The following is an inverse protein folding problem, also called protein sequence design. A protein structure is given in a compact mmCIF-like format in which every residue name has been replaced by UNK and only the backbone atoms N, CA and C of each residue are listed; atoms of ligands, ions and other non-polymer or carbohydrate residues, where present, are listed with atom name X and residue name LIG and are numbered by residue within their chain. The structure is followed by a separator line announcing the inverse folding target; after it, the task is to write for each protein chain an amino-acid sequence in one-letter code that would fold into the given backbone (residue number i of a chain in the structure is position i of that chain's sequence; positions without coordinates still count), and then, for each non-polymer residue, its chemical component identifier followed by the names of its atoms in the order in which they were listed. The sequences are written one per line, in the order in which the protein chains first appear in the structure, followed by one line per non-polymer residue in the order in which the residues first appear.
data_IF_850729975528
#
_entry.id   IF_850729975528
#
_cell.length_a   1.000
_cell.length_b   1.000
_cell.length_c   1.000
_cell.angle_alpha   90.00
_cell.angle_beta   90.00
_cell.angle_gamma   90.00
#
_symmetry.space_group_name_H-M   'P 1'
#
loop_
_entity.id
_entity.type
_entity.pdbx_description
1 polymer ?
#
# COMPACT_ATOMS: atom_id res chain seq x y z
N UNK A 1 -12.97 -30.95 -3.50
CA UNK A 1 -12.15 -32.02 -1.87
C UNK A 1 -12.21 -30.47 -1.14
N UNK A 2 -11.53 -29.54 -1.29
CA UNK A 2 -11.39 -28.48 -0.30
C UNK A 2 -13.13 -27.69 -0.01
N UNK A 3 -13.59 -27.76 -1.11
CA UNK A 3 -15.52 -27.23 -0.44
C UNK A 3 -15.93 -27.78 0.80
N UNK A 4 -15.72 -29.15 0.69
CA UNK A 4 -16.55 -29.69 1.57
C UNK A 4 -15.94 -29.80 2.99
N UNK A 5 -14.26 -29.56 3.18
CA UNK A 5 -13.79 -29.40 4.00
C UNK A 5 -14.10 -27.96 4.55
N UNK A 6 -13.99 -27.09 3.85
CA UNK A 6 -14.20 -25.67 4.07
C UNK A 6 -15.37 -25.65 4.83
N UNK A 7 -17.22 -26.03 4.55
CA UNK A 7 -18.28 -26.10 4.71
C UNK A 7 -18.15 -26.49 6.37
N UNK A 8 -17.44 -28.11 6.39
CA UNK A 8 -17.25 -28.32 7.74
C UNK A 8 -16.99 -27.84 8.70
N UNK A 9 -15.42 -26.89 8.39
CA UNK A 9 -14.89 -25.97 9.36
C UNK A 9 -15.49 -24.70 9.83
N UNK A 10 -16.70 -24.41 8.72
CA UNK A 10 -17.41 -23.77 9.12
C UNK A 10 -18.09 -23.64 10.68
N UNK A 11 -19.32 -24.98 9.76
CA UNK A 11 -19.99 -25.20 10.69
C UNK A 11 -19.10 -25.86 12.15
N UNK A 12 -18.04 -25.99 11.84
CA UNK A 12 -17.30 -26.51 13.27
C UNK A 12 -17.34 -24.89 14.22
N UNK A 13 -16.96 -24.22 13.74
CA UNK A 13 -16.46 -22.64 13.77
C UNK A 13 -18.17 -22.41 14.79
N UNK A 14 -19.62 -22.46 13.57
CA UNK A 14 -20.19 -21.77 14.20
C UNK A 14 -21.26 -22.41 15.80
N UNK A 15 -20.72 -23.48 15.50
CA UNK A 15 -21.06 -24.61 17.07
C UNK A 15 -19.96 -24.38 17.85
N UNK A 16 -19.20 -23.65 17.83
CA UNK A 16 -17.96 -23.30 19.08
C UNK A 16 -18.48 -22.02 18.99
N UNK A 17 -18.99 -21.11 18.36
CA UNK A 17 -19.60 -19.81 18.67
C UNK A 17 -20.78 -19.94 19.49
N UNK A 18 -21.80 -20.55 19.52
CA UNK A 18 -22.80 -20.63 20.15
C UNK A 18 -22.63 -21.80 21.16
N UNK A 19 -21.84 -22.09 21.36
CA UNK A 19 -21.15 -22.69 22.72
C UNK A 19 -20.24 -22.02 24.13
N UNK A 20 -19.81 -20.97 23.05
CA UNK A 20 -18.77 -19.70 23.86
C UNK A 20 -20.24 -18.79 24.18
N UNK A 21 -20.95 -18.43 23.21
CA UNK A 21 -22.23 -17.30 23.56
C UNK A 21 -22.89 -18.00 25.18
N UNK A 22 -23.19 -19.26 24.93
CA UNK A 22 -23.89 -20.14 26.19
C UNK A 22 -23.04 -19.87 27.08
N UNK A 23 -21.67 -19.96 27.17
CA UNK A 23 -20.96 -19.56 28.47
C UNK A 23 -20.53 -18.66 28.90
N UNK A 24 -20.81 -17.47 28.09
CA UNK A 24 -20.40 -16.17 28.31
C UNK A 24 -21.23 -15.53 29.61
N UNK A 25 -22.54 -15.82 28.98
CA UNK A 25 -23.74 -15.54 30.22
C UNK A 25 -23.39 -16.07 31.49
N UNK A 26 -22.50 -16.99 31.43
CA UNK A 26 -22.43 -17.74 32.90
C UNK A 26 -20.75 -17.17 33.49
N UNK A 27 -20.09 -16.74 32.29
CA UNK A 27 -18.75 -16.54 33.04
C UNK A 27 -18.25 -15.32 31.97
N UNK A 28 -19.06 -14.03 32.45
CA UNK A 28 -18.54 -12.89 31.38
C UNK A 28 -17.45 -11.93 31.41
N UNK A 29 -16.52 -13.02 32.40
CA UNK A 29 -15.08 -12.06 33.11
C UNK A 29 -14.25 -13.00 32.18
N UNK A 30 -14.45 -14.19 31.19
CA UNK A 30 -13.68 -14.43 30.82
C UNK A 30 -13.28 -13.97 29.03
N UNK A 31 -12.36 -12.83 29.24
CA UNK A 31 -11.50 -11.96 28.31
C UNK A 31 -11.95 -12.93 26.78
N UNK A 32 -11.20 -13.90 26.28
CA UNK A 32 -11.19 -14.85 25.24
C UNK A 32 -12.27 -14.96 24.75
N UNK A 33 -13.97 -15.08 25.06
CA UNK A 33 -14.84 -15.47 24.91
C UNK A 33 -15.61 -14.13 24.24
N UNK A 34 -15.18 -13.34 24.60
CA UNK A 34 -15.71 -11.79 24.20
C UNK A 34 -14.47 -12.00 22.80
N UNK A 35 -13.12 -11.82 22.62
CA UNK A 35 -12.34 -11.88 21.60
C UNK A 35 -13.06 -12.95 20.49
N UNK A 36 -13.44 -13.96 20.85
CA UNK A 36 -13.95 -14.58 19.62
C UNK A 36 -15.13 -14.85 19.20
N UNK A 37 -15.98 -14.44 20.11
CA UNK A 37 -17.15 -14.05 19.55
C UNK A 37 -16.99 -12.93 18.83
N UNK A 38 -16.35 -11.72 19.12
CA UNK A 38 -15.98 -10.52 18.37
C UNK A 38 -15.35 -10.79 16.92
N UNK A 39 -14.38 -11.92 16.45
CA UNK A 39 -13.87 -12.45 15.63
C UNK A 39 -14.74 -13.32 14.70
N UNK A 40 -15.87 -14.05 15.41
CA UNK A 40 -16.65 -14.63 14.84
C UNK A 40 -17.80 -14.08 14.03
N UNK A 41 -17.94 -12.68 14.84
CA UNK A 41 -18.99 -11.68 14.32
C UNK A 41 -18.61 -10.70 13.03
N UNK A 42 -17.10 -10.62 12.82
CA UNK A 42 -16.41 -9.71 11.66
C UNK A 42 -16.49 -10.96 10.53
N UNK A 43 -16.39 -12.32 10.67
CA UNK A 43 -16.31 -13.05 9.89
C UNK A 43 -17.47 -13.37 8.94
N UNK A 44 -18.55 -12.77 9.92
CA UNK A 44 -20.06 -12.95 9.36
C UNK A 44 -20.21 -12.06 8.79
N UNK A 45 -19.40 -10.54 8.86
CA UNK A 45 -19.98 -9.27 8.91
C UNK A 45 -21.15 -8.79 9.65
N UNK A 46 -21.23 -9.24 10.73
CA UNK A 46 -22.63 -9.08 11.78
C UNK A 46 -21.29 -8.00 12.36
N UNK A 47 -21.84 -6.51 11.99
CA UNK A 47 -20.53 -5.32 12.41
C UNK A 47 -21.39 -4.85 13.42
N UNK A 48 -22.51 -5.43 14.20
CA UNK A 48 -23.33 -5.08 15.35
C UNK A 48 -22.58 -5.54 16.51
N UNK A 49 -22.64 -6.87 16.42
CA UNK A 49 -22.20 -7.93 17.72
C UNK A 49 -20.53 -7.58 17.43
N UNK A 50 -19.99 -7.44 16.34
CA UNK A 50 -18.32 -7.18 16.58
C UNK A 50 -18.48 -6.04 17.57
N UNK A 51 -18.77 -4.83 17.28
CA UNK A 51 -18.42 -4.18 18.04
C UNK A 51 -18.60 -3.83 19.60
N UNK A 52 -20.17 -4.49 19.64
CA UNK A 52 -20.76 -5.30 21.32
C UNK A 52 -19.43 -6.11 21.67
N UNK A 53 -19.01 -6.94 21.34
CA UNK A 53 -18.47 -8.12 21.75
C UNK A 53 -16.71 -7.61 21.88
N UNK A 54 -16.23 -6.72 21.11
CA UNK A 54 -15.04 -5.90 21.63
C UNK A 54 -15.23 -4.55 22.52
N UNK A 55 -16.43 -4.01 22.67
CA UNK A 55 -16.46 -3.44 24.11
C UNK A 55 -17.06 -4.14 24.96
N UNK A 56 -17.39 -5.44 25.21
CA UNK A 56 -17.72 -6.37 26.10
C UNK A 56 -15.96 -6.62 26.76
N UNK A 57 -15.23 -7.08 25.92
CA UNK A 57 -13.62 -7.29 25.88
C UNK A 57 -12.82 -6.37 26.33
N UNK A 58 -13.18 -4.96 26.06
CA UNK A 58 -12.47 -3.68 26.83
C UNK A 58 -13.20 -3.39 28.10
N UNK A 59 -14.28 -3.62 28.23
CA UNK A 59 -15.03 -3.51 30.31
C UNK A 59 -13.99 -4.33 30.79
N UNK A 60 -12.94 -5.76 30.22
CA UNK A 60 -12.23 -6.44 30.82
C UNK A 60 -10.93 -6.23 31.20
N UNK A 61 -10.53 -5.57 29.97
CA UNK A 61 -9.04 -4.59 29.69
C UNK A 61 -8.91 -3.71 28.67
N UNK A 62 -8.75 -2.59 29.56
CA UNK A 62 -8.81 -1.46 29.01
C UNK A 62 -8.03 -0.63 28.20
N UNK A 63 -6.69 -1.36 28.94
CA UNK A 63 -5.54 -0.95 28.09
C UNK A 63 -5.12 -1.80 27.33
N UNK A 64 -5.57 -3.13 26.56
CA UNK A 64 -5.47 -3.63 25.99
C UNK A 64 -5.24 -3.38 24.15
N UNK A 65 -4.47 -2.60 23.67
CA UNK A 65 -3.71 -2.04 22.54
C UNK A 65 -4.48 -2.85 21.66
N UNK A 66 -4.54 -4.11 21.66
CA UNK A 66 -5.24 -4.65 20.24
C UNK A 66 -6.90 -4.64 20.27
N UNK A 67 -7.47 -4.77 21.65
CA UNK A 67 -8.63 -4.47 21.65
C UNK A 67 -9.45 -3.11 21.05
N UNK A 68 -8.73 -1.75 21.86
CA UNK A 68 -9.11 -1.04 21.40
C UNK A 68 -8.62 -0.41 19.58
N UNK A 69 -7.62 -1.17 19.06
CA UNK A 69 -7.37 -0.58 17.65
C UNK A 69 -8.84 -1.69 17.10
N UNK A 70 -9.43 -3.08 17.27
CA UNK A 70 -10.06 -3.62 16.69
C UNK A 70 -11.85 -3.20 17.26
N UNK A 71 -11.82 -2.52 18.56
CA UNK A 71 -12.84 -2.01 18.51
C UNK A 71 -13.48 -0.79 17.55
N UNK A 72 -12.42 0.03 17.51
CA UNK A 72 -12.29 1.27 16.61
C UNK A 72 -12.82 0.85 15.19
N UNK A 73 -12.26 0.16 14.61
CA UNK A 73 -12.53 -0.45 13.24
C UNK A 73 -13.64 -1.39 13.35
N UNK A 74 -14.38 -1.78 14.38
CA UNK A 74 -15.80 -2.31 14.38
C UNK A 74 -16.76 -1.18 14.06
N UNK A 75 -16.03 -0.26 14.96
CA UNK A 75 -17.22 1.07 15.02
C UNK A 75 -17.38 1.38 13.80
N UNK A 76 -16.04 1.97 13.22
CA UNK A 76 -16.35 2.75 11.71
C UNK A 76 -16.73 1.73 10.68
N UNK A 77 -16.85 0.20 10.83
CA UNK A 77 -17.63 -0.53 9.58
C UNK A 77 -19.34 -0.46 10.63
N UNK A 78 -19.09 -0.61 11.66
CA UNK A 78 -20.78 -0.42 12.28
C UNK A 78 -21.39 1.14 11.66
N UNK A 79 -20.64 1.87 11.59
CA UNK A 79 -20.93 3.32 11.37
C UNK A 79 -20.74 3.39 9.81
N UNK A 80 -21.06 2.41 8.67
CA UNK A 80 -20.96 2.69 7.53
C UNK A 80 -19.27 3.20 6.87
N UNK A 81 -18.12 2.88 7.44
CA UNK A 81 -17.23 3.44 6.88
C UNK A 81 -17.15 5.20 6.77
N UNK A 82 -18.18 5.95 8.13
CA UNK A 82 -18.14 7.56 8.47
C UNK A 82 -17.38 7.65 9.86
N UNK A 83 -16.61 8.47 10.00
CA UNK A 83 -15.77 8.81 11.09
C UNK A 83 -16.59 9.79 11.86
N UNK A 84 -17.48 9.09 12.55
CA UNK A 84 -18.42 9.62 13.33
C UNK A 84 -17.76 9.98 14.94
N UNK A 85 -18.30 10.88 15.69
CA UNK A 85 -17.60 11.32 16.65
C UNK A 85 -16.95 9.73 17.35
N UNK A 86 -17.92 8.96 17.89
CA UNK A 86 -17.51 7.73 18.62
C UNK A 86 -16.65 7.10 17.68
N UNK A 87 -16.25 7.02 16.72
CA UNK A 87 -15.41 6.48 15.70
C UNK A 87 -14.40 7.30 16.27
N UNK A 88 -13.92 8.08 15.58
CA UNK A 88 -12.68 9.46 16.11
C UNK A 88 -12.48 9.28 17.62
N UNK A 89 -13.21 9.54 18.88
CA UNK A 89 -13.14 8.84 19.95
C UNK A 89 -12.10 7.70 20.22
N UNK A 90 -12.66 6.28 19.57
CA UNK A 90 -12.01 5.12 20.02
C UNK A 90 -10.65 4.85 18.77
N UNK A 91 -10.82 5.06 17.42
CA UNK A 91 -9.73 5.58 17.10
C UNK A 91 -8.13 6.30 18.01
N UNK A 92 -8.57 7.71 18.54
CA UNK A 92 -7.87 8.82 19.21
C UNK A 92 -7.33 7.58 20.45
N UNK A 93 -8.09 6.94 21.34
CA UNK A 93 -7.99 5.91 22.40
C UNK A 93 -6.83 4.98 21.92
N UNK A 94 -7.06 4.19 20.71
CA UNK A 94 -6.20 2.99 20.06
C UNK A 94 -4.82 4.06 20.19
N UNK A 95 -4.62 4.86 19.09
CA UNK A 95 -3.82 5.45 18.89
C UNK A 95 -2.90 5.93 20.18
N UNK A 96 -3.58 6.70 21.61
CA UNK A 96 -2.64 7.25 22.45
C UNK A 96 -2.31 5.33 22.89
N UNK A 97 -2.96 4.49 22.72
CA UNK A 97 -2.49 3.69 23.59
C UNK A 97 -1.52 2.77 22.36
N UNK A 98 -1.16 2.79 21.10
CA UNK A 98 -0.24 2.35 20.37
C UNK A 98 -0.43 3.22 19.12
N UNK A 99 0.65 4.38 18.79
CA UNK A 99 0.71 4.57 18.04
C UNK A 99 1.52 4.48 16.67
N UNK A 100 1.89 2.96 17.05
CA UNK A 100 2.36 2.90 15.66
C UNK A 100 1.39 1.52 15.08
N UNK A 101 0.67 0.96 15.65
CA UNK A 101 -0.62 0.17 14.87
C UNK A 101 -0.61 0.66 13.77
N UNK A 102 -0.70 -0.01 12.77
CA UNK A 102 -0.91 0.10 11.73
C UNK A 102 -2.45 0.26 11.28
N UNK A 103 -3.31 -0.55 11.76
CA UNK A 103 -4.66 -0.29 11.42
C UNK A 103 -5.08 0.71 12.20
N UNK A 104 -4.70 1.29 13.48
CA UNK A 104 -4.91 2.53 13.68
C UNK A 104 -4.79 3.83 13.06
N UNK A 105 -3.87 4.00 12.91
CA UNK A 105 -2.47 4.79 11.97
C UNK A 105 -3.57 4.76 10.52
N UNK A 106 -3.88 3.60 9.94
CA UNK A 106 -5.13 3.26 8.53
C UNK A 106 -6.46 4.80 8.62
N UNK A 107 -6.86 4.42 10.19
CA UNK A 107 -8.02 5.19 10.45
C UNK A 107 -7.77 6.56 11.17
N UNK A 108 -7.33 6.78 11.69
CA UNK A 108 -6.48 8.34 11.57
C UNK A 108 -6.45 8.56 10.39
N UNK A 109 -5.54 8.28 9.26
CA UNK A 109 -5.48 8.68 7.84
C UNK A 109 -6.78 9.32 7.20
N UNK A 110 -8.09 8.06 7.37
CA UNK A 110 -9.18 8.41 6.92
C UNK A 110 -9.65 9.71 7.65
N UNK A 111 -9.71 9.77 9.21
CA UNK A 111 -10.29 10.88 9.96
C UNK A 111 -9.70 12.32 9.91
N UNK A 112 -8.44 12.06 9.68
CA UNK A 112 -8.11 13.38 8.86
C UNK A 112 -8.23 13.81 7.40
N UNK A 113 -8.29 13.10 6.79
CA UNK A 113 -8.85 13.31 5.06
C UNK A 113 -10.41 13.45 5.19
N UNK A 114 -11.30 13.11 6.27
CA UNK A 114 -12.47 13.27 6.28
C UNK A 114 -12.98 14.99 6.44
N UNK A 115 -12.10 15.12 7.59
CA UNK A 115 -11.96 16.94 8.31
C UNK A 115 -11.01 17.73 6.86
N UNK A 116 -10.61 17.31 6.12
CA UNK A 116 -9.83 17.91 4.87
C UNK A 116 -8.39 18.21 5.12
N UNK A 117 -8.30 18.04 6.07
CA UNK A 117 -6.61 17.97 6.43
C UNK A 117 -5.83 16.91 5.72
N UNK A 118 -5.58 16.77 4.76
CA UNK A 118 -4.98 15.71 3.36
C UNK A 118 -3.49 15.88 4.17
N UNK A 119 -2.69 17.13 4.50
CA UNK A 119 -1.55 16.71 4.69
C UNK A 119 -1.33 15.41 5.93
N UNK A 120 -1.73 15.86 7.50
CA UNK A 120 -1.94 15.12 8.76
C UNK A 120 -2.33 13.44 8.06
N UNK A 121 -3.44 13.78 6.87
CA UNK A 121 -4.09 11.71 6.55
C UNK A 121 -2.53 11.58 5.83
N UNK A 122 -2.23 12.10 4.61
CA UNK A 122 -0.67 11.72 4.41
C UNK A 122 0.24 10.95 4.80
N UNK A 123 0.47 11.93 6.18
CA UNK A 123 1.70 11.36 6.84
C UNK A 123 0.84 9.94 7.71
N UNK A 124 0.05 10.14 8.26
CA UNK A 124 -0.86 8.87 9.02
C UNK A 124 -0.58 7.42 8.22
N UNK A 125 -0.95 7.97 6.63
CA UNK A 125 -1.44 6.14 5.62
C UNK A 125 0.56 6.32 5.37
N UNK A 126 0.69 6.94 5.23
CA UNK A 126 2.71 6.80 4.84
C UNK A 126 3.57 6.04 5.93
N UNK A 127 2.98 6.16 7.45
CA UNK A 127 3.50 5.49 8.35
C UNK A 127 3.00 4.14 8.38
N UNK A 128 1.79 3.97 8.35
CA UNK A 128 0.74 2.62 7.93
C UNK A 128 1.75 2.00 6.76
N UNK A 129 2.12 2.92 6.00
CA UNK A 129 2.62 1.76 4.63
C UNK A 129 4.28 1.34 4.83
N UNK A 130 4.79 1.92 6.02
CA UNK A 130 5.98 1.11 6.27
C UNK A 130 5.89 -0.29 6.94
N UNK A 131 4.62 -0.42 7.81
CA UNK A 131 5.09 -2.09 7.89
C UNK A 131 4.86 -3.17 6.98
N UNK A 132 4.32 -2.72 5.07
CA UNK A 132 3.89 -3.68 4.47
C UNK A 132 5.05 -3.24 2.77
N UNK A 133 4.99 -4.40 2.73
CA UNK A 133 6.06 -4.90 1.23
C UNK A 133 5.17 -3.66 0.21
N UNK A 134 5.93 -2.65 -0.46
CA UNK A 134 5.28 -1.68 -1.88
C UNK A 134 4.73 -2.37 -2.63
N UNK A 135 4.48 -3.72 -2.77
CA UNK A 135 3.69 -4.47 -4.19
C UNK A 135 2.94 -5.28 -3.18
N UNK A 136 2.26 -4.99 -1.71
CA UNK A 136 1.02 -5.80 -1.17
C UNK A 136 -0.03 -5.01 -1.77
N UNK A 137 -1.36 -6.01 -1.68
CA UNK A 137 -2.51 -4.91 -1.79
C UNK A 137 -2.98 -3.87 -0.67
N UNK A 138 -2.23 -4.39 0.55
CA UNK A 138 -2.07 -3.31 1.71
C UNK A 138 -1.67 -1.69 1.48
N UNK A 139 -0.45 -2.36 1.16
CA UNK A 139 0.26 -0.99 0.68
C UNK A 139 -0.56 -0.01 -0.43
N UNK A 140 -0.90 -0.94 -1.54
CA UNK A 140 -1.90 0.13 -2.59
C UNK A 140 -3.23 0.62 -2.20
N UNK A 141 -3.62 -0.01 -1.02
CA UNK A 141 -4.84 0.13 -0.73
C UNK A 141 -4.54 1.85 -0.12
N UNK A 142 -3.85 2.07 0.54
CA UNK A 142 -3.66 3.32 1.56
C UNK A 142 -2.89 3.80 0.60
N UNK A 143 -1.71 3.82 -0.57
CA UNK A 143 -1.44 4.73 -1.72
C UNK A 143 -2.61 5.30 -2.47
N UNK A 144 -3.73 4.48 -2.52
CA UNK A 144 -4.92 5.59 -2.89
C UNK A 144 -5.82 6.51 -2.36
N UNK A 145 -5.23 6.26 -1.03
CA UNK A 145 -5.94 7.32 -0.42
C UNK A 145 -4.93 8.52 -0.24
N UNK A 146 -3.76 8.20 -0.10
CA UNK A 146 -2.63 9.07 -0.56
C UNK A 146 -2.84 9.93 -1.49
N UNK A 147 -2.76 9.37 -2.88
CA UNK A 147 -3.20 9.86 -4.05
C UNK A 147 -4.53 11.04 -4.30
N UNK A 148 -5.28 10.60 -3.62
CA UNK A 148 -6.57 11.55 -3.27
C UNK A 148 -6.48 12.55 -2.62
N UNK A 149 -5.48 12.48 -1.23
CA UNK A 149 -5.09 13.71 -0.55
C UNK A 149 -4.44 14.62 -1.20
N UNK A 150 -3.07 13.89 -1.79
CA UNK A 150 -2.37 14.72 -2.69
C UNK A 150 -3.41 15.48 -3.83
N UNK A 151 -4.04 15.38 -4.53
CA UNK A 151 -4.95 15.47 -5.65
C UNK A 151 -5.68 17.01 -4.60
N UNK A 152 -6.27 16.62 -3.62
CA UNK A 152 -6.97 17.42 -2.98
C UNK A 152 -6.38 18.78 -2.24
N UNK A 153 -4.83 18.99 -2.15
CA UNK A 153 -4.24 19.72 -1.71
C UNK A 153 -3.35 20.33 -2.93
N UNK A 154 -3.70 19.94 -4.47
CA UNK A 154 -3.03 20.46 -5.85
C UNK A 154 -4.15 22.05 -5.93
N UNK A 155 -3.59 23.20 -5.82
CA UNK A 155 -4.70 24.43 -6.03
C UNK A 155 -5.41 24.40 -7.41
N UNK A 156 -6.54 24.63 -7.13
CA UNK A 156 -7.55 24.59 -8.40
C UNK A 156 -6.57 25.66 -9.45
N UNK A 157 -5.85 26.00 -9.95
CA UNK A 157 -4.98 26.92 -10.52
C UNK A 157 -3.81 26.15 -11.27
N UNK A 158 -3.63 25.41 -10.74
CA UNK A 158 -2.55 24.26 -11.56
C UNK A 158 -3.05 23.11 -12.65
N UNK A 159 -4.16 23.56 -13.35
CA UNK A 159 -4.25 23.07 -14.47
C UNK A 159 -3.93 24.09 -15.92
N UNK A 160 -3.61 24.95 -15.56
CA UNK A 160 -2.67 26.18 -16.52
C UNK A 160 -1.24 26.53 -15.69
N UNK A 161 -0.04 26.67 -16.20
CA UNK A 161 1.15 26.95 -16.02
C UNK A 161 2.12 26.09 -15.34
N UNK A 162 2.50 25.28 -15.49
CA UNK A 162 3.82 24.61 -15.29
C UNK A 162 4.90 25.18 -16.43
N UNK A 163 5.73 26.13 -15.88
CA UNK A 163 6.91 26.50 -16.47
C UNK A 163 7.72 26.37 -15.26
N UNK A 164 7.67 25.32 -14.46
CA UNK A 164 9.31 24.82 -13.39
C UNK A 164 9.82 23.79 -13.76
N UNK A 165 11.39 23.80 -13.73
CA UNK A 165 11.93 22.88 -14.68
C UNK A 165 12.17 21.88 -13.73
N UNK A 166 11.22 21.31 -13.55
CA UNK A 166 11.42 19.46 -12.50
C UNK A 166 11.70 18.79 -13.66
N UNK A 167 13.06 18.16 -13.70
CA UNK A 167 13.89 17.20 -14.52
C UNK A 167 12.90 16.24 -14.91
N UNK A 168 12.80 16.55 -16.21
CA UNK A 168 12.10 15.63 -17.51
C UNK A 168 13.21 14.23 -17.81
N UNK A 169 13.09 12.95 -17.39
CA UNK A 169 14.31 11.77 -17.40
C UNK A 169 13.79 11.63 -19.14
N UNK A 170 13.70 11.35 -20.53
CA UNK A 170 13.61 10.39 -21.53
C UNK A 170 14.62 9.38 -21.97
N UNK A 171 13.65 8.49 -22.44
CA UNK A 171 14.47 6.71 -22.21
C UNK A 171 13.70 6.83 -23.71
N UNK A 172 14.93 6.42 -24.58
CA UNK A 172 14.48 6.01 -25.82
C UNK A 172 14.93 4.02 -25.26
N UNK A 173 13.82 3.55 -25.47
CA UNK A 173 13.52 2.41 -24.81
C UNK A 173 13.59 1.27 -25.93
N UNK A 174 14.73 -0.12 -25.95
CA UNK A 174 14.32 -0.70 -27.37
C UNK A 174 14.83 -2.29 -26.47
N UNK A 175 14.52 -3.00 -27.74
CA UNK A 175 14.88 -4.57 -27.18
C UNK A 175 16.70 -4.85 -28.31
N UNK A 176 17.47 -5.17 -28.08
CA UNK A 176 18.18 -5.80 -28.33
C UNK A 176 18.07 -7.25 -29.29
N UNK A 177 19.11 -7.15 -30.44
CA UNK A 177 18.85 -8.10 -31.56
C UNK A 177 18.53 -9.51 -31.83
N UNK A 178 18.61 -9.86 -30.51
CA UNK A 178 18.93 -11.48 -30.08
C UNK A 178 17.75 -12.10 -29.09
N UNK A 179 16.86 -10.90 -28.45
CA UNK A 179 16.05 -11.28 -27.22
C UNK A 179 14.77 -11.66 -27.30
N UNK A 180 14.47 -12.91 -27.17
CA UNK A 180 13.30 -13.25 -27.59
C UNK A 180 11.92 -12.50 -26.63
N UNK A 181 11.06 -12.10 -27.05
CA UNK A 181 10.03 -11.45 -26.33
C UNK A 181 8.61 -11.94 -27.08
N UNK A 182 7.50 -12.38 -26.41
CA UNK A 182 6.59 -12.27 -27.04
C UNK A 182 5.76 -10.43 -27.02
N UNK A 183 4.63 -10.17 -27.82
CA UNK A 183 4.16 -8.87 -28.00
C UNK A 183 3.33 -8.49 -26.55
N UNK A 184 2.65 -9.25 -25.70
CA UNK A 184 1.94 -8.83 -24.80
C UNK A 184 2.78 -9.13 -23.36
N UNK A 185 4.32 -9.78 -23.68
CA UNK A 185 4.69 -9.66 -22.84
C UNK A 185 4.96 -8.12 -21.92
N UNK A 186 5.14 -8.17 -20.52
CA UNK A 186 5.48 -7.22 -19.15
C UNK A 186 6.78 -6.71 -19.68
N UNK A 187 7.38 -5.37 -19.30
CA UNK A 187 8.46 -4.37 -19.59
C UNK A 187 8.54 -3.74 -17.90
N UNK A 188 9.46 -3.70 -17.21
CA UNK A 188 9.32 -2.91 -16.19
C UNK A 188 10.00 -2.04 -16.19
N UNK A 189 10.31 -0.64 -16.00
CA UNK A 189 11.51 0.42 -16.21
C UNK A 189 11.49 0.86 -14.70
N UNK A 190 12.29 0.92 -13.84
CA UNK A 190 12.44 1.35 -12.90
C UNK A 190 13.97 2.51 -12.76
N UNK A 191 13.37 3.64 -11.92
CA UNK A 191 14.57 4.77 -12.28
C UNK A 191 15.09 4.59 -10.32
N UNK A 192 16.30 4.30 -10.44
CA UNK A 192 16.98 4.00 -8.78
C UNK A 192 17.73 4.96 -8.34
N UNK A 193 17.58 5.72 -7.45
CA UNK A 193 18.69 6.26 -6.80
C UNK A 193 19.92 6.07 -6.52
N UNK A 194 21.08 6.81 -6.60
CA UNK A 194 22.31 6.20 -6.48
C UNK A 194 22.47 6.42 -4.70
N UNK A 195 22.22 6.72 -4.01
CA UNK A 195 22.44 7.52 -2.46
C UNK A 195 21.72 6.30 -1.83
N UNK A 196 20.91 5.23 -2.34
CA UNK A 196 20.83 4.30 -1.60
C UNK A 196 21.93 3.74 -1.54
N UNK A 197 21.88 2.34 -0.12
CA UNK A 197 23.10 1.28 -0.24
C UNK A 197 22.53 0.25 -0.75
N UNK A 198 23.41 -1.02 -1.45
CA UNK A 198 23.03 -2.23 -2.03
C UNK A 198 22.48 -2.99 -1.48
N UNK A 199 21.32 -3.49 -2.41
CA UNK A 199 20.77 -4.84 -1.41
C UNK A 199 19.53 -4.50 -1.55
N UNK A 200 18.16 -3.77 -1.17
CA UNK A 200 17.02 -3.42 -2.14
C UNK A 200 16.89 -2.26 -1.75
N UNK A 201 17.08 -1.69 -3.22
CA UNK A 201 16.83 -0.61 -3.90
C UNK A 201 14.97 -0.33 -4.08
N UNK A 202 14.33 0.22 -3.01
CA UNK A 202 13.09 0.86 -3.71
C UNK A 202 13.55 1.85 -4.67
N UNK A 203 12.57 1.63 -6.19
CA UNK A 203 13.20 2.43 -7.35
C UNK A 203 12.01 3.97 -6.39
N UNK A 204 12.76 5.08 -7.15
CA UNK A 204 12.24 6.45 -7.38
C UNK A 204 11.05 6.55 -8.02
N UNK A 205 11.42 5.90 -9.29
CA UNK A 205 9.93 5.60 -10.08
C UNK A 205 10.15 5.14 -10.75
N UNK A 206 8.87 4.36 -11.35
CA UNK A 206 8.66 2.84 -11.79
C UNK A 206 7.41 3.16 -13.00
N UNK A 207 7.23 2.63 -13.99
CA UNK A 207 6.69 2.11 -15.22
C UNK A 207 6.33 0.86 -15.73
N UNK A 208 5.05 1.11 -15.61
CA UNK A 208 4.73 -0.85 -16.41
C UNK A 208 4.68 -0.46 -17.67
N UNK A 209 4.92 -1.23 -18.80
CA UNK A 209 4.74 -1.07 -20.46
C UNK A 209 4.39 -3.03 -21.01
N UNK A 210 3.89 -2.58 -22.18
CA UNK A 210 4.14 -3.68 -22.98
C UNK A 210 5.03 -3.77 -24.26
N UNK A 211 5.32 -5.69 -24.10
CA UNK A 211 6.92 -5.50 -25.29
C UNK A 211 6.63 -5.00 -26.33
N UNK A 212 5.21 -4.92 -26.76
CA UNK A 212 4.98 -4.51 -28.40
C UNK A 212 5.07 -3.63 -28.83
N UNK A 213 4.61 -2.37 -27.61
CA UNK A 213 4.76 -0.96 -27.70
C UNK A 213 6.29 -0.94 -28.17
N UNK A 214 7.42 -1.39 -27.83
CA UNK A 214 9.08 -1.35 -28.12
C UNK A 214 9.14 -1.14 -29.47
N UNK A 215 10.06 -0.14 -30.11
CA UNK A 215 10.62 0.58 -29.26
C UNK A 215 9.86 1.78 -29.33
N UNK A 216 10.35 2.69 -28.15
CA UNK A 216 9.27 4.20 -27.38
C UNK A 216 10.53 4.72 -26.83
N UNK A 217 10.06 5.92 -26.99
CA UNK A 217 10.57 6.91 -26.19
C UNK A 217 9.34 7.37 -24.68
N UNK A 218 10.42 7.11 -23.65
CA UNK A 218 9.60 7.00 -22.73
C UNK A 218 9.72 7.94 -21.50
N UNK A 219 9.29 8.80 -21.56
CA UNK A 219 9.01 10.04 -20.41
C UNK A 219 9.09 10.55 -19.03
N UNK A 220 9.49 10.16 -18.07
CA UNK A 220 9.32 10.18 -16.49
C UNK A 220 9.70 11.87 -15.75
N UNK A 221 8.62 11.71 -15.31
CA UNK A 221 8.98 13.40 -14.35
C UNK A 221 8.30 12.65 -13.09
N UNK A 222 8.56 13.92 -11.63
CA UNK A 222 8.10 13.57 -10.34
C UNK A 222 7.09 13.00 -10.28
N UNK A 223 6.15 13.13 -11.55
CA UNK A 223 4.44 12.45 -11.51
C UNK A 223 4.85 10.84 -11.70
N UNK A 224 5.53 10.48 -11.95
CA UNK A 224 6.17 9.03 -11.94
C UNK A 224 6.82 8.60 -10.55
N UNK A 225 6.97 9.32 -9.81
CA UNK A 225 7.40 8.82 -8.37
C UNK A 225 6.74 8.19 -7.70
N UNK A 226 7.67 7.09 -6.87
CA UNK A 226 6.64 5.88 -5.77
C UNK A 226 6.16 6.76 -4.46
N UNK A 227 6.74 7.43 -3.80
CA UNK A 227 6.59 8.14 -3.01
C UNK A 227 7.00 9.27 -2.98
N UNK A 228 6.41 10.51 -2.18
CA UNK A 228 5.97 11.89 -1.86
C UNK A 228 7.62 12.21 -1.41
N UNK A 229 8.22 11.63 -0.72
CA UNK A 229 8.94 12.05 -0.02
C UNK A 229 10.47 12.09 -0.87
N UNK A 230 10.61 11.30 -1.44
CA UNK A 230 11.69 10.50 -2.60
C UNK A 230 10.97 10.99 -4.08
N UNK A 231 11.75 12.21 -4.71
CA UNK A 231 11.07 12.62 -6.09
C UNK A 231 11.91 12.81 -7.35
N UNK A 232 11.83 12.40 -7.96
CA UNK A 232 13.10 12.92 -9.10
C UNK A 232 13.75 13.39 -8.91
N UNK A 233 13.35 15.21 -8.98
CA UNK A 233 13.84 16.34 -8.61
C UNK A 233 14.64 16.91 -7.55
N UNK A 234 14.38 15.30 -6.56
CA UNK A 234 14.83 15.10 -5.19
C UNK A 234 16.43 14.46 -5.59
N UNK A 235 16.65 14.31 -6.43
CA UNK A 235 18.12 12.97 -6.90
C UNK A 235 18.74 13.61 -7.76
N UNK A 236 20.31 14.14 -7.65
CA UNK A 236 20.96 14.37 -8.64
C UNK A 236 21.78 13.28 -9.64
N UNK A 237 21.78 12.03 -9.38
CA UNK A 237 22.15 11.03 -9.71
C UNK A 237 21.37 10.09 -9.82
N UNK A 238 21.29 9.20 -10.80
CA UNK A 238 19.66 8.25 -11.25
C UNK A 238 20.52 6.97 -11.96
N UNK A 239 20.03 5.98 -11.61
CA UNK A 239 20.39 4.90 -13.29
C UNK A 239 19.11 4.94 -13.16
N UNK A 240 18.77 3.82 -14.37
CA UNK A 240 17.64 3.13 -15.12
C UNK A 240 17.82 1.67 -15.30
N UNK A 241 16.53 0.54 -14.63
CA UNK A 241 16.91 -0.18 -15.40
C UNK A 241 15.73 -0.81 -16.30
N UNK A 242 15.44 -1.36 -17.09
CA UNK A 242 14.41 -2.15 -17.44
C UNK A 242 14.50 -3.27 -18.18
N UNK A 243 13.45 -3.89 -17.65
CA UNK A 243 13.40 -5.43 -17.33
C UNK A 243 11.78 -6.09 -18.19
N UNK A 244 12.46 -7.18 -18.45
CA UNK A 244 11.68 -8.11 -19.92
C UNK A 244 10.69 -9.12 -18.99
N UNK A 245 9.95 -9.30 -18.22
CA UNK A 245 9.79 -10.64 -17.35
C UNK A 245 9.11 -11.22 -17.88
N UNK A 246 9.74 -12.57 -17.34
CA UNK A 246 9.23 -13.42 -17.62
C UNK A 246 7.98 -14.35 -17.11
N UNK A 247 7.41 -14.25 -15.79
CA UNK A 247 6.51 -14.20 -15.34
C UNK A 247 5.43 -13.21 -15.08
N UNK A 248 5.88 -11.99 -15.53
CA UNK A 248 4.47 -10.86 -15.49
C UNK A 248 5.17 -10.33 -14.20
N UNK A 249 5.51 -10.07 -13.51
CA UNK A 249 5.56 -9.70 -12.06
C UNK A 249 6.85 -8.56 -11.64
N UNK A 250 6.58 -7.28 -11.46
CA UNK A 250 7.94 -6.63 -10.77
C UNK A 250 8.83 -6.54 -10.40
N UNK A 251 8.72 -8.23 -9.54
CA UNK A 251 10.00 -8.47 -8.70
C UNK A 251 10.77 -9.43 -10.09
N UNK A 252 12.36 -8.81 -9.86
CA UNK A 252 13.17 -9.79 -10.50
C UNK A 252 13.20 -11.34 -10.42
N UNK A 253 13.53 -12.04 -11.58
CA UNK A 253 13.34 -13.22 -11.00
C UNK A 253 14.74 -13.67 -11.97
N UNK A 254 15.56 -14.35 -11.35
CA UNK A 254 16.67 -15.29 -12.50
C UNK A 254 16.05 -15.77 -14.28
N UNK A 255 16.74 -15.57 -15.21
CA UNK A 255 16.70 -15.68 -16.38
C UNK A 255 15.54 -14.68 -17.25
N UNK A 256 15.35 -13.71 -16.19
CA UNK A 256 14.89 -12.01 -17.05
C UNK A 256 15.82 -11.38 -17.71
N UNK A 257 15.78 -11.03 -18.87
CA UNK A 257 16.04 -10.01 -19.68
C UNK A 257 16.32 -8.20 -19.14
N UNK A 258 17.09 -7.73 -18.71
CA UNK A 258 17.29 -6.87 -18.15
C UNK A 258 18.43 -5.94 -18.89
N UNK A 259 17.70 -4.46 -19.04
CA UNK A 259 18.84 -3.46 -19.46
C UNK A 259 19.21 -2.20 -18.65
N UNK A 260 20.42 -2.39 -18.45
CA UNK A 260 20.69 -0.76 -17.13
C UNK A 260 21.68 -0.08 -18.16
N UNK A 261 21.07 1.08 -17.65
CA UNK A 261 21.71 2.48 -18.44
C UNK A 261 22.81 2.88 -17.32
N UNK A 262 23.73 3.68 -17.75
CA UNK A 262 25.05 4.83 -17.43
C UNK A 262 24.04 5.51 -16.11
N UNK A 263 24.97 6.17 -15.12
CA UNK A 263 23.80 7.31 -14.96
C UNK A 263 24.16 8.36 -15.15
N UNK A 264 23.28 8.97 -14.53
CA UNK A 264 22.41 9.67 -15.52
C UNK A 264 22.56 10.84 -14.01
N UNK A 265 23.50 12.37 -14.61
CA UNK A 265 22.87 13.72 -13.47
C UNK A 265 21.75 14.24 -14.09
N UNK A 266 20.76 14.65 -13.58
CA UNK A 266 19.50 15.01 -13.89
C UNK A 266 19.74 16.72 -13.21
N UNK A 267 20.83 17.52 -13.12
CA UNK A 267 21.23 18.47 -13.11
C UNK A 267 21.75 18.69 -14.08
N UNK A 268 22.04 18.67 -14.67
CA UNK A 268 22.69 18.64 -15.89
C UNK A 268 21.47 18.40 -17.34
N UNK A 269 21.69 19.38 -18.60
CA UNK A 269 20.58 18.99 -19.30
C UNK A 269 20.52 17.26 -19.65
N UNK A 270 19.59 17.24 -19.35
CA UNK A 270 19.58 15.03 -19.67
C UNK A 270 18.94 14.94 -21.38
N UNK A 271 20.47 14.72 -21.65
CA UNK A 271 20.45 13.60 -22.99
C UNK A 271 19.80 12.54 -23.13
N UNK A 272 19.32 12.94 -24.53
CA UNK A 272 18.72 11.12 -24.09
C UNK A 272 19.06 9.85 -23.82
N UNK A 273 18.22 9.50 -22.79
CA UNK A 273 18.86 8.29 -22.43
C UNK A 273 18.58 7.37 -23.08
N UNK A 274 19.69 5.91 -23.86
CA UNK A 274 19.44 5.24 -24.89
C UNK A 274 19.62 4.03 -23.76
N UNK A 275 18.50 2.96 -23.78
CA UNK A 275 18.57 1.84 -22.76
C UNK A 275 18.08 0.58 -23.80
N UNK A 276 18.75 -0.40 -23.70
CA UNK A 276 18.70 -1.60 -24.60
C UNK A 276 18.54 -2.75 -23.28
N UNK A 277 17.45 -3.57 -23.53
CA UNK A 277 17.34 -4.65 -22.81
C UNK A 277 17.55 -5.56 -23.66
N UNK A 278 19.06 -6.61 -23.24
CA UNK A 278 20.35 -7.37 -23.63
C UNK A 278 20.60 -7.86 -23.09
N UNK A 279 20.81 -8.14 -21.70
CA UNK A 279 21.66 -8.50 -20.17
C UNK A 279 20.63 -9.73 -20.07
N UNK A 280 20.63 -11.05 -19.99
CA UNK A 280 20.16 -11.72 -19.13
C UNK A 280 20.66 -12.03 -17.56
N UNK A 281 19.60 -12.00 -16.48
CA UNK A 281 20.22 -11.80 -15.31
C UNK A 281 20.48 -13.46 -14.93
N UNK A 282 21.59 -13.86 -14.17
CA UNK A 282 21.73 -14.86 -13.14
C UNK A 282 20.83 -15.67 -13.25
#
# INVERSE_FOLDING_TARGET
PDTALEAADLLRMERIGELIDQRVQTRPDNLYYWIFLAQLAQSRSDRSAAAEYFDNALGLDPKNTYLLASYAEALFLLDGKITTDRVREAVDRAFLADANNTATLSLKGISEFSESRFEEAIEFWERAQQTWPIDSDQWRSLQVGIDRAENALRPAEMEQVSTDKSPILQINLSFGAEVPHSREQRVFVAVLGRDAVEGDRMPIAARKLVAGDLPLTLTLSDSDSLVRSRRLSDQRFVQVTARLSGGGTATPQSGDWEGLSAIVDLHSEPGELRLEISGRRP
#
